data_IF_595932367497
#
_entry.id   IF_595932367497
#
_cell.length_a   1.000
_cell.length_b   1.000
_cell.length_c   1.000
_cell.angle_alpha   90.00
_cell.angle_beta   90.00
_cell.angle_gamma   90.00
#
_symmetry.space_group_name_H-M   'P 1'
#
loop_
_entity.id
_entity.type
_entity.pdbx_description
1 polymer ?
#
# COMPACT_ATOMS: atom_id res chain seq x y z
N UNK A 1 14.06 22.79 -9.25
CA UNK A 1 15.24 22.90 -9.02
C UNK A 1 15.62 24.63 -8.82
N UNK A 2 16.25 25.13 -7.90
CA UNK A 2 16.57 27.20 -7.93
C UNK A 2 16.07 27.39 -6.07
N UNK A 3 14.74 26.58 -5.45
CA UNK A 3 14.07 27.17 -4.27
C UNK A 3 15.19 26.87 -3.31
N UNK A 4 15.81 25.70 -3.43
CA UNK A 4 16.61 25.39 -1.71
C UNK A 4 17.70 26.67 -2.22
N UNK A 5 18.11 27.46 -2.81
CA UNK A 5 19.09 28.51 -3.35
C UNK A 5 18.99 29.58 -3.00
N UNK A 6 17.31 29.60 -2.20
CA UNK A 6 17.11 30.79 -1.68
C UNK A 6 17.05 31.27 0.14
N UNK A 7 17.61 29.50 0.63
CA UNK A 7 17.20 29.39 2.04
C UNK A 7 18.59 29.09 2.56
N UNK A 8 18.38 29.29 4.02
CA UNK A 8 19.94 28.96 4.46
C UNK A 8 20.65 27.08 4.18
N UNK A 9 21.69 27.89 4.65
CA UNK A 9 22.59 25.85 4.37
C UNK A 9 21.98 25.51 5.18
N UNK A 10 21.60 25.57 6.49
CA UNK A 10 21.08 25.04 7.84
C UNK A 10 19.47 24.45 7.29
N UNK A 11 18.91 24.89 6.43
CA UNK A 11 17.44 24.89 6.29
C UNK A 11 17.34 24.10 4.79
N UNK A 12 18.63 24.45 4.15
CA UNK A 12 18.48 23.21 2.91
C UNK A 12 18.99 21.79 3.10
N UNK A 13 19.81 21.72 3.92
CA UNK A 13 20.23 20.57 4.98
C UNK A 13 19.34 19.82 5.16
N UNK A 14 18.50 20.11 6.32
CA UNK A 14 17.19 19.85 6.59
C UNK A 14 16.42 19.26 5.72
N UNK A 15 16.05 20.00 5.09
CA UNK A 15 14.97 19.36 3.94
C UNK A 15 15.32 18.38 2.76
N UNK A 16 16.82 18.67 2.63
CA UNK A 16 17.33 17.42 2.28
C UNK A 16 17.00 15.65 2.81
N UNK A 17 17.59 15.92 3.84
CA UNK A 17 17.88 15.07 5.31
C UNK A 17 16.04 14.58 5.22
N UNK A 18 14.82 15.29 5.29
CA UNK A 18 13.91 14.82 5.02
C UNK A 18 12.87 14.52 3.61
N UNK A 19 13.70 14.87 2.82
CA UNK A 19 13.24 14.28 1.12
C UNK A 19 13.55 12.96 0.88
N UNK A 20 15.17 12.68 1.55
CA UNK A 20 15.89 10.89 2.16
C UNK A 20 15.17 10.69 2.54
N UNK A 21 14.44 10.96 3.67
CA UNK A 21 13.74 9.78 4.69
C UNK A 21 12.03 9.58 3.93
N UNK A 22 11.41 10.35 3.44
CA UNK A 22 9.94 10.20 2.47
C UNK A 22 10.39 9.77 1.47
N UNK A 23 11.83 9.83 0.38
CA UNK A 23 11.86 8.56 -0.69
C UNK A 23 11.87 7.19 -0.10
N UNK A 24 12.89 7.26 1.05
CA UNK A 24 13.16 5.51 1.48
C UNK A 24 11.78 5.37 1.66
N UNK A 25 10.56 6.07 2.18
CA UNK A 25 9.40 5.48 2.60
C UNK A 25 8.52 5.61 2.06
N UNK A 26 8.16 6.29 1.31
CA UNK A 26 7.43 6.54 0.23
C UNK A 26 7.59 6.57 -1.55
N UNK A 27 9.16 6.09 -1.74
CA UNK A 27 9.12 6.53 -3.11
C UNK A 27 8.88 4.84 -3.72
N UNK A 28 8.23 4.25 -3.30
CA UNK A 28 7.57 2.73 -3.95
C UNK A 28 6.27 3.30 -4.57
N UNK A 29 5.17 4.28 -3.73
CA UNK A 29 4.07 5.02 -4.76
C UNK A 29 4.93 6.22 -5.12
N UNK A 30 5.13 6.45 -5.57
CA UNK A 30 5.60 7.92 -6.14
C UNK A 30 5.13 7.73 -7.59
N UNK A 31 5.06 6.58 -8.42
CA UNK A 31 4.57 6.33 -9.56
C UNK A 31 3.58 5.85 -9.82
N UNK A 32 2.88 5.69 -8.53
CA UNK A 32 1.31 4.84 -8.55
C UNK A 32 0.67 6.12 -9.15
N UNK A 33 -0.18 5.54 -10.39
CA UNK A 33 -1.60 6.99 -10.59
C UNK A 33 -2.76 6.68 -10.13
N UNK A 34 -2.70 5.18 -9.67
CA UNK A 34 -4.20 4.81 -8.93
C UNK A 34 -4.49 3.43 -8.30
N UNK A 35 -5.32 3.87 -7.57
CA UNK A 35 -5.30 2.90 -6.14
C UNK A 35 -5.09 1.32 -7.32
N UNK A 36 -4.87 0.35 -6.30
CA UNK A 36 -4.31 -1.13 -6.49
C UNK A 36 -5.66 -1.85 -6.54
N UNK A 37 -6.34 -2.50 -7.84
CA UNK A 37 -7.81 -3.18 -7.63
C UNK A 37 -7.51 -3.91 -5.82
N UNK A 38 -6.52 -4.52 -6.06
CA UNK A 38 -6.06 -6.16 -4.57
C UNK A 38 -5.10 -5.64 -4.30
N UNK A 39 -5.11 -6.05 -2.97
CA UNK A 39 -3.53 -6.06 -1.92
C UNK A 39 -3.71 -7.81 -1.68
N UNK A 40 -2.47 -7.93 -1.71
CA UNK A 40 -1.89 -9.18 -0.99
C UNK A 40 -0.94 -9.00 0.14
N UNK A 41 -1.63 -9.24 1.45
CA UNK A 41 -0.83 -9.41 2.68
C UNK A 41 -0.16 -10.18 3.11
N UNK A 42 1.06 -10.57 3.41
CA UNK A 42 1.55 -11.28 4.49
C UNK A 42 1.37 -11.06 5.91
N UNK A 43 0.89 -12.05 6.89
CA UNK A 43 0.83 -11.49 8.05
C UNK A 43 -0.25 -10.33 8.40
N UNK A 44 -1.55 -11.00 8.43
CA UNK A 44 -2.91 -10.07 9.24
C UNK A 44 -2.20 -9.26 10.10
N UNK A 45 -1.51 -10.18 10.88
CA UNK A 45 -1.77 -9.66 12.26
C UNK A 45 -0.90 -8.08 12.59
N UNK A 46 0.30 -8.71 11.86
CA UNK A 46 1.81 -7.28 11.56
C UNK A 46 0.98 -6.04 10.83
N UNK A 47 0.25 -6.90 9.57
CA UNK A 47 0.02 -5.82 8.77
C UNK A 47 -1.57 -5.15 9.28
N UNK A 48 -1.93 -5.19 10.35
CA UNK A 48 -3.30 -4.70 10.16
C UNK A 48 -4.08 -3.46 10.11
N UNK A 49 -2.57 -2.40 10.15
CA UNK A 49 -2.56 -0.73 9.76
C UNK A 49 -2.84 -0.82 8.15
N UNK A 50 -1.96 -1.20 7.44
CA UNK A 50 -2.34 -1.21 5.60
C UNK A 50 -3.77 -2.42 5.45
N UNK A 51 -3.97 -3.16 5.95
CA UNK A 51 -5.28 -3.95 6.02
C UNK A 51 -6.68 -2.75 6.27
N UNK A 52 -6.70 -2.18 7.06
CA UNK A 52 -7.80 -1.07 7.87
C UNK A 52 -7.59 -0.06 6.70
N UNK A 53 -6.20 0.51 6.13
CA UNK A 53 -6.83 1.44 5.26
C UNK A 53 -7.26 1.15 3.68
N UNK A 54 -7.03 0.03 3.55
CA UNK A 54 -7.23 -0.95 2.03
C UNK A 54 -8.44 -1.17 2.44
N UNK A 55 -9.07 -1.83 2.88
CA UNK A 55 -10.65 -1.56 3.38
C UNK A 55 -11.32 -0.32 3.20
N UNK A 56 -10.91 0.73 4.03
CA UNK A 56 -11.42 2.29 3.82
C UNK A 56 -11.52 2.68 2.38
N UNK A 57 -10.15 2.15 1.18
CA UNK A 57 -10.60 2.39 0.25
C UNK A 57 -11.04 1.93 -1.04
N UNK A 58 -11.78 0.35 -0.31
CA UNK A 58 -12.74 -0.61 -1.38
C UNK A 58 -12.07 -1.21 -1.84
N UNK A 59 -10.14 -1.02 -1.45
CA UNK A 59 -9.42 -2.30 -1.56
C UNK A 59 -9.35 -3.72 -1.31
N UNK A 60 -9.81 -4.80 -2.48
CA UNK A 60 -9.40 -6.09 -2.01
C UNK A 60 -8.55 -6.78 -1.28
N UNK A 61 -8.92 -7.42 -0.24
CA UNK A 61 -7.88 -7.88 0.39
C UNK A 61 -7.79 -9.30 0.56
N UNK A 62 -6.43 -9.54 -0.03
CA UNK A 62 -6.11 -11.31 0.22
C UNK A 62 -5.21 -11.60 1.02
N UNK A 63 -4.94 -12.43 1.89
CA UNK A 63 -3.98 -12.88 3.05
C UNK A 63 -4.49 -14.01 3.18
N UNK A 64 -3.01 -15.13 3.40
CA UNK A 64 -2.74 -15.71 4.04
C UNK A 64 -3.31 -15.73 5.92
N UNK A 65 -4.09 -16.66 6.49
CA UNK A 65 -4.24 -16.85 7.64
C UNK A 65 -3.87 -17.94 7.98
N UNK A 66 -2.86 -17.46 9.28
CA UNK A 66 -2.90 -18.65 9.97
C UNK A 66 -3.69 -18.69 11.75
N UNK A 67 -3.80 -19.59 12.52
CA UNK A 67 -4.58 -20.14 13.86
C UNK A 67 -4.92 -18.69 14.27
N UNK A 68 -4.34 -18.00 14.61
CA UNK A 68 -3.88 -16.57 15.39
C UNK A 68 -4.30 -14.99 15.35
N UNK A 69 -5.39 -15.63 13.62
CA UNK A 69 -5.74 -14.55 12.86
C UNK A 69 -6.86 -14.83 12.64
N UNK A 70 -8.01 -13.61 12.80
CA UNK A 70 -9.00 -13.21 11.92
C UNK A 70 -9.65 -13.34 11.02
N UNK A 71 -10.52 -14.32 10.25
CA UNK A 71 -10.46 -14.21 8.98
C UNK A 71 -11.48 -13.33 8.50
N UNK A 72 -12.91 -12.08 9.61
CA UNK A 72 -13.71 -11.63 9.20
C UNK A 72 -12.76 -10.38 9.12
N UNK A 73 -11.68 -9.98 9.21
CA UNK A 73 -10.61 -9.01 8.43
C UNK A 73 -10.32 -8.52 7.57
N UNK A 74 -10.21 -9.71 6.60
CA UNK A 74 -9.99 -9.67 4.90
C UNK A 74 -11.07 -10.67 4.20
N UNK A 75 -10.37 -10.12 2.83
CA UNK A 75 -11.80 -10.09 1.94
C UNK A 75 -11.54 -11.85 1.68
N UNK A 76 -10.50 -12.34 1.47
CA UNK A 76 -10.31 -13.51 0.40
C UNK A 76 -9.84 -14.19 1.54
N UNK A 77 -9.42 -14.87 2.86
CA UNK A 77 -8.54 -15.94 3.65
C UNK A 77 -8.15 -17.04 2.52
N UNK A 78 -7.09 -17.37 2.99
CA UNK A 78 -6.45 -18.42 2.26
C UNK A 78 -5.46 -19.43 3.69
N UNK A 79 -6.05 -20.43 4.04
CA UNK A 79 -5.96 -21.11 5.41
C UNK A 79 -4.41 -21.45 5.11
N UNK A 80 -3.61 -20.90 6.18
CA UNK A 80 -1.94 -21.51 5.84
C UNK A 80 -1.14 -20.83 6.73
N UNK A 81 -0.05 -21.37 6.71
CA UNK A 81 0.93 -20.29 7.90
C UNK A 81 1.68 -19.45 7.18
N UNK A 82 1.49 -18.69 8.16
CA UNK A 82 2.55 -17.08 7.80
C UNK A 82 3.75 -16.90 8.11
N UNK A 83 4.12 -17.59 9.32
CA UNK A 83 5.41 -17.51 9.71
C UNK A 83 6.61 -18.36 8.79
N UNK A 84 6.32 -19.26 8.44
CA UNK A 84 7.27 -20.02 7.89
C UNK A 84 8.15 -19.83 6.42
N UNK A 85 9.02 -19.48 6.43
CA UNK A 85 9.64 -19.15 5.12
C UNK A 85 9.80 -19.87 3.94
N UNK A 86 9.52 -21.16 4.47
CA UNK A 86 8.96 -21.65 2.97
C UNK A 86 7.29 -21.40 3.04
N UNK A 87 6.20 -21.24 3.53
CA UNK A 87 5.34 -20.73 3.19
C UNK A 87 4.86 -19.51 2.60
N UNK A 88 5.54 -18.95 3.22
CA UNK A 88 5.35 -17.57 2.47
C UNK A 88 6.28 -17.19 0.91
N UNK A 89 7.79 -18.36 0.73
CA UNK A 89 8.18 -18.54 -0.50
C UNK A 89 7.07 -19.26 -1.62
N UNK A 90 5.74 -19.96 -0.70
CA UNK A 90 5.05 -20.51 -1.90
C UNK A 90 3.82 -19.38 -2.27
N UNK A 91 3.35 -19.04 -1.41
CA UNK A 91 2.26 -18.05 -1.35
C UNK A 91 2.76 -17.14 -2.03
N UNK A 92 4.03 -16.31 -2.02
CA UNK A 92 4.85 -15.38 -3.02
C UNK A 92 4.93 -15.79 -4.36
N UNK A 93 5.15 -17.09 -4.55
CA UNK A 93 5.69 -17.62 -6.05
C UNK A 93 4.36 -17.72 -6.88
N UNK A 94 3.01 -18.37 -5.87
CA UNK A 94 1.65 -18.28 -6.56
C UNK A 94 1.15 -17.23 -6.64
N UNK A 95 1.15 -16.12 -6.19
CA UNK A 95 0.66 -15.02 -6.09
C UNK A 95 1.49 -14.44 -7.78
N UNK A 96 2.84 -14.40 -7.52
CA UNK A 96 3.59 -13.73 -8.83
C UNK A 96 2.84 -14.44 -10.38
N UNK A 97 2.99 -15.99 -10.19
CA UNK A 97 2.41 -16.69 -11.37
C UNK A 97 1.11 -16.11 -11.63
N UNK A 98 0.21 -15.89 -11.13
CA UNK A 98 -1.13 -15.98 -11.14
C UNK A 98 -1.10 -14.49 -12.10
N UNK A 99 -0.49 -13.28 -11.08
CA UNK A 99 -0.51 -12.00 -11.95
C UNK A 99 0.39 -11.90 -13.34
N UNK A 100 1.16 -12.75 -13.64
CA UNK A 100 2.16 -12.59 -14.98
C UNK A 100 1.47 -13.42 -15.40
N UNK A 101 0.54 -14.73 -15.77
CA UNK A 101 -0.39 -15.04 -16.52
C UNK A 101 -2.07 -14.31 -16.58
N UNK A 102 -2.59 -13.27 -15.64
CA UNK A 102 -3.25 -12.63 -16.13
C UNK A 102 -2.74 -11.45 -16.80
N UNK A 103 -1.52 -10.67 -16.41
CA UNK A 103 -1.35 -9.77 -17.73
C UNK A 103 -0.90 -10.45 -18.99
N UNK A 104 -0.34 -11.43 -19.04
CA UNK A 104 -0.13 -12.04 -20.41
C UNK A 104 -1.85 -12.17 -21.24
N UNK A 105 -2.88 -12.90 -20.53
CA UNK A 105 -4.13 -12.63 -20.93
C UNK A 105 -4.62 -11.04 -21.14
N UNK A 106 -4.36 -10.12 -20.56
CA UNK A 106 -4.75 -8.86 -21.09
C UNK A 106 -3.85 -8.75 -22.15
N UNK A 107 -2.82 -9.05 -21.89
CA UNK A 107 -2.17 -8.80 -23.28
C UNK A 107 -2.31 -8.93 -24.53
N UNK A 108 -3.00 -10.13 -24.59
CA UNK A 108 -3.68 -11.30 -25.69
C UNK A 108 -4.84 -10.66 -26.51
N UNK A 109 -5.82 -10.10 -25.23
CA UNK A 109 -7.37 -9.99 -25.41
C UNK A 109 -7.36 -8.64 -25.94
N UNK A 110 -5.62 -7.72 -26.27
CA UNK A 110 -5.90 -6.33 -26.51
C UNK A 110 -7.28 -5.59 -25.65
N UNK A 111 -7.23 -5.62 -24.72
CA UNK A 111 -7.77 -4.93 -23.86
C UNK A 111 -6.83 -3.96 -22.90
N UNK A 112 -7.04 -2.80 -23.56
CA UNK A 112 -6.24 -1.97 -23.04
C UNK A 112 -6.59 -1.60 -21.40
N UNK A 113 -6.17 -1.84 -20.36
CA UNK A 113 -6.08 -1.23 -19.20
C UNK A 113 -6.73 0.07 -18.93
N UNK A 114 -7.79 0.33 -19.84
CA UNK A 114 -8.42 2.16 -19.11
C UNK A 114 -8.87 2.09 -18.26
N UNK A 115 -7.93 1.99 -16.99
CA UNK A 115 -8.15 2.86 -16.20
C UNK A 115 -7.78 4.21 -16.35
N UNK A 116 -8.54 4.87 -16.74
CA UNK A 116 -8.01 6.82 -16.89
C UNK A 116 -7.67 7.04 -15.79
N UNK A 117 -6.36 7.87 -15.48
CA UNK A 117 -5.99 7.90 -13.83
C UNK A 117 -7.07 8.86 -13.43
N UNK A 118 -7.12 8.00 -12.01
CA UNK A 118 -8.37 8.95 -11.67
C UNK A 118 -7.34 10.61 -11.36
N UNK A 119 -8.68 11.67 -11.68
CA UNK A 119 -8.31 12.75 -11.81
C UNK A 119 -7.82 13.49 -10.34
N UNK A 120 -6.59 14.15 -10.03
CA UNK A 120 -6.01 14.97 -8.72
C UNK A 120 -7.49 15.07 -8.14
N UNK A 121 -8.42 15.73 -8.20
CA UNK A 121 -9.79 16.10 -7.90
C UNK A 121 -10.65 15.10 -7.17
N UNK A 122 -10.36 13.70 -8.02
CA UNK A 122 -11.26 12.68 -7.08
C UNK A 122 -10.61 12.08 -6.39
N UNK A 123 -9.32 11.97 -6.54
CA UNK A 123 -7.98 11.52 -5.67
C UNK A 123 -8.21 12.59 -3.90
N UNK A 124 -8.18 13.62 -4.46
CA UNK A 124 -8.82 14.17 -3.53
C UNK A 124 -9.62 14.32 -2.55
N UNK A 125 -10.99 14.23 -3.19
CA UNK A 125 -12.37 13.99 -2.57
C UNK A 125 -12.38 12.23 -1.85
N UNK A 126 -11.67 11.53 -2.65
CA UNK A 126 -11.80 10.02 -2.11
C UNK A 126 -11.16 10.34 -0.76
N UNK A 127 -9.97 10.90 -0.65
CA UNK A 127 -8.85 11.07 0.67
C UNK A 127 -9.93 12.16 1.49
N UNK A 128 -10.63 13.04 1.38
CA UNK A 128 -11.06 13.55 2.08
C UNK A 128 -12.07 13.09 2.78
N UNK A 129 -13.22 12.54 2.20
CA UNK A 129 -13.75 11.66 2.52
C UNK A 129 -13.62 10.22 3.47
N UNK A 130 -12.55 9.64 2.73
CA UNK A 130 -12.08 8.73 4.21
C UNK A 130 -11.50 9.29 5.09
N UNK A 131 -10.38 10.28 5.02
CA UNK A 131 -10.04 11.26 6.33
C UNK A 131 -11.75 11.65 6.90
N UNK A 132 -12.76 12.44 6.47
CA UNK A 132 -14.13 12.68 7.15
C UNK A 132 -14.70 11.13 8.15
N UNK A 133 -14.67 10.38 7.29
CA UNK A 133 -15.01 9.36 8.04
C UNK A 133 -14.53 8.63 9.03
N UNK A 134 -12.80 8.46 8.92
CA UNK A 134 -11.93 8.21 9.99
C UNK A 134 -11.49 9.09 11.09
N UNK A 135 -12.79 9.31 12.17
CA UNK A 135 -11.86 10.03 13.41
C UNK A 135 -10.30 9.94 13.56
N UNK A 136 -9.44 11.10 13.96
CA UNK A 136 -8.27 10.95 14.24
C UNK A 136 -7.61 10.07 14.12
N UNK A 137 -6.46 9.87 13.29
CA UNK A 137 -5.42 8.93 13.60
C UNK A 137 -4.13 9.69 14.77
N UNK A 138 -4.64 9.20 15.67
CA UNK A 138 -3.36 9.34 16.84
C UNK A 138 -2.07 8.68 16.67
N UNK A 139 -1.75 9.65 15.79
CA UNK A 139 0.13 8.73 15.45
C UNK A 139 0.48 9.09 17.09
N UNK A 140 0.99 8.15 18.06
CA UNK A 140 1.14 8.47 19.18
C UNK A 140 2.82 8.55 19.68
N UNK A 141 2.76 9.49 20.09
CA UNK A 141 4.11 9.77 20.29
C UNK A 141 4.87 8.79 20.56
N UNK A 142 5.88 8.43 19.88
CA UNK A 142 6.72 6.97 20.47
C UNK A 142 7.50 8.05 21.35
N UNK A 143 7.26 7.56 22.42
CA UNK A 143 8.33 7.72 23.97
C UNK A 143 9.79 7.59 23.60
N UNK A 144 10.93 8.52 23.85
CA UNK A 144 12.27 8.41 23.85
C UNK A 144 12.76 7.85 24.62
N UNK A 145 13.16 6.80 24.46
CA UNK A 145 13.95 6.02 25.97
C UNK A 145 15.08 5.49 25.21
#
# INVERSE_FOLDING_TARGET
>A
EGQLDLLTKKEALMLSRKEEKLELYLGGIKDMHKLPDMMFVLDAVKEKIAIAEARRLGITVVAPLDTNCDPDVVDLPIPGNDDAIRSIHLFCNEMAAAMNEGKAVLAESGVETSGEPISQAEQDELIAEAVAEGGEINFGEGEEA
#
